data_IF_566170852690
#
_entry.id   IF_566170852690
#
_cell.length_a   1.000
_cell.length_b   1.000
_cell.length_c   1.000
_cell.angle_alpha   90.00
_cell.angle_beta   90.00
_cell.angle_gamma   90.00
#
_symmetry.space_group_name_H-M   'P 1'
#
loop_
_entity.id
_entity.type
_entity.pdbx_description
1 polymer ?
#
# COMPACT_ATOMS: atom_id res chain seq x y z
N UNK A 1 -17.80 12.10 10.43
CA UNK A 1 -16.94 11.73 8.78
C UNK A 1 -16.64 10.19 8.76
N UNK A 2 -16.64 10.02 7.63
CA UNK A 2 -16.34 8.43 6.90
C UNK A 2 -15.44 9.05 5.57
N UNK A 3 -14.19 7.77 5.71
CA UNK A 3 -12.88 7.78 5.14
C UNK A 3 -13.09 6.64 4.69
N UNK A 4 -13.15 6.62 2.75
CA UNK A 4 -12.37 5.12 2.05
C UNK A 4 -11.17 5.55 2.45
N UNK A 5 -10.11 4.73 2.32
CA UNK A 5 -8.57 4.64 2.20
C UNK A 5 -7.59 3.67 1.88
N UNK A 6 -7.37 3.69 0.98
CA UNK A 6 -6.57 3.24 0.24
C UNK A 6 -4.84 3.72 -0.30
N UNK A 7 -4.13 1.97 -0.48
CA UNK A 7 -2.62 2.33 -0.60
C UNK A 7 -1.87 1.85 -1.28
N UNK A 8 -0.73 1.70 -1.94
CA UNK A 8 -0.04 1.07 -2.31
C UNK A 8 -1.05 -0.02 -3.67
N UNK A 9 -1.34 0.82 -4.73
CA UNK A 9 -1.87 0.51 -5.63
C UNK A 9 -0.92 0.02 -6.92
N UNK A 10 0.27 0.21 -7.27
CA UNK A 10 1.23 -0.40 -7.85
C UNK A 10 0.81 -0.27 -9.56
N UNK A 11 -0.27 0.57 -9.73
CA UNK A 11 -0.39 0.33 -11.03
C UNK A 11 -1.32 -0.56 -11.71
N UNK A 12 -2.11 -1.07 -10.52
CA UNK A 12 -2.91 -2.27 -10.68
C UNK A 12 -4.71 -1.34 -11.09
N UNK A 13 -4.78 -1.56 -12.31
CA UNK A 13 -5.79 -0.40 -12.73
C UNK A 13 -7.25 -1.77 -12.43
N UNK A 14 -7.22 -2.87 -12.71
CA UNK A 14 -8.59 -3.76 -12.39
C UNK A 14 -8.93 -3.66 -10.97
N UNK A 15 -7.98 -4.17 -10.31
CA UNK A 15 -7.85 -3.64 -8.48
C UNK A 15 -8.38 -2.54 -8.01
N UNK A 16 -8.08 -1.25 -8.59
CA UNK A 16 -8.34 -0.12 -8.22
C UNK A 16 -9.75 0.15 -8.58
N UNK A 17 -10.36 -0.06 -10.29
CA UNK A 17 -11.66 -0.31 -10.53
C UNK A 17 -12.54 -0.78 -9.57
N UNK A 18 -12.42 -1.98 -9.19
CA UNK A 18 -13.17 -2.76 -8.39
C UNK A 18 -13.21 -2.18 -7.53
N UNK A 19 -12.49 -1.85 -6.52
CA UNK A 19 -12.36 -0.90 -4.90
C UNK A 19 -13.25 0.52 -5.31
N UNK A 20 -12.89 1.01 -6.21
CA UNK A 20 -14.01 2.09 -6.92
C UNK A 20 -15.59 1.86 -6.92
N UNK A 21 -15.76 0.84 -7.44
CA UNK A 21 -17.12 0.38 -7.98
C UNK A 21 -18.01 0.45 -6.12
N UNK A 22 -16.95 -0.34 -5.39
CA UNK A 22 -17.60 -0.69 -4.10
C UNK A 22 -17.48 0.55 -2.75
N UNK A 23 -16.36 1.59 -3.12
CA UNK A 23 -16.11 2.59 -2.28
C UNK A 23 -17.75 3.70 -2.75
N UNK A 24 -17.59 3.96 -4.07
CA UNK A 24 -19.22 4.45 -4.66
C UNK A 24 -20.35 3.78 -4.08
N UNK A 25 -20.60 2.95 -3.26
CA UNK A 25 -21.73 2.54 -2.55
C UNK A 25 -21.74 2.93 -1.35
N UNK A 26 -20.05 2.82 -0.82
CA UNK A 26 -20.29 3.44 0.55
C UNK A 26 -20.22 4.70 1.34
N UNK A 27 -21.19 5.97 0.69
CA UNK A 27 -21.37 6.99 0.59
C UNK A 27 -20.18 7.81 1.43
N UNK A 28 -19.17 7.70 1.39
CA UNK A 28 -17.61 8.02 2.00
C UNK A 28 -17.92 9.81 1.83
N UNK A 29 -17.29 10.65 2.77
CA UNK A 29 -16.82 12.09 2.54
C UNK A 29 -15.91 12.29 2.40
N UNK A 30 -14.62 11.27 2.32
CA UNK A 30 -13.40 11.56 1.38
C UNK A 30 -13.06 10.22 1.05
N UNK A 31 -12.05 10.74 -0.11
CA UNK A 31 -11.11 9.17 -0.22
C UNK A 31 -9.55 9.56 -0.02
N UNK A 32 -8.85 8.53 0.83
CA UNK A 32 -7.68 9.12 1.27
C UNK A 32 -6.88 8.10 0.62
N UNK A 33 -5.58 8.71 -0.45
CA UNK A 33 -5.08 7.57 -0.92
C UNK A 33 -3.21 7.72 -0.82
N UNK A 34 -3.20 6.78 0.16
CA UNK A 34 -1.32 6.65 0.78
C UNK A 34 -0.40 6.65 0.23
N UNK A 35 -0.39 6.66 -1.31
CA UNK A 35 0.64 7.02 -1.68
C UNK A 35 1.23 5.21 -2.47
N UNK A 36 2.23 4.88 -3.15
CA UNK A 36 2.84 4.01 -3.96
C UNK A 36 1.81 3.80 -5.03
N UNK A 37 1.54 4.67 -5.84
CA UNK A 37 0.43 4.79 -6.82
C UNK A 37 0.78 4.12 -8.41
N UNK A 38 1.90 4.08 -9.06
CA UNK A 38 2.38 3.71 -9.93
C UNK A 38 3.23 2.81 -10.28
N UNK A 39 4.12 2.36 -9.52
CA UNK A 39 5.19 1.54 -9.49
C UNK A 39 4.89 -0.06 -9.67
N UNK A 40 5.59 -0.65 -10.61
CA UNK A 40 5.12 -1.44 -10.78
C UNK A 40 4.72 -2.24 -12.51
N UNK A 41 4.91 -3.56 -12.86
CA UNK A 41 4.93 -4.00 -13.96
C UNK A 41 3.27 -3.80 -14.70
N UNK A 42 2.54 -3.08 -14.62
CA UNK A 42 1.46 -3.77 -14.80
C UNK A 42 0.75 -2.45 -15.66
N UNK A 43 0.15 -1.07 -15.34
CA UNK A 43 -1.02 -0.19 -16.14
C UNK A 43 -0.94 1.26 -15.02
N UNK A 44 0.50 1.67 -15.49
CA UNK A 44 1.13 3.27 -14.62
C UNK A 44 0.49 3.94 -15.10
N UNK A 45 -0.07 4.39 -16.46
CA UNK A 45 -0.22 5.47 -17.02
C UNK A 45 -1.73 5.39 -17.01
N UNK A 46 -2.33 4.31 -17.04
CA UNK A 46 -3.67 4.49 -16.96
C UNK A 46 -4.59 4.56 -15.46
N UNK A 47 -3.39 4.04 -14.45
CA UNK A 47 -3.66 4.46 -12.93
C UNK A 47 -3.46 5.77 -12.49
N UNK A 48 -2.30 6.53 -12.95
CA UNK A 48 -1.83 7.89 -13.44
C UNK A 48 -3.03 8.72 -13.54
N UNK A 49 -3.58 8.62 -14.60
CA UNK A 49 -4.94 9.23 -15.35
C UNK A 49 -6.05 9.41 -14.97
N UNK A 50 -5.98 7.78 -14.46
CA UNK A 50 -7.69 7.28 -13.00
C UNK A 50 -7.77 8.60 -12.39
N UNK A 51 -6.72 8.29 -11.26
CA UNK A 51 -6.04 9.21 -10.09
C UNK A 51 -6.29 10.69 -10.54
N UNK A 52 -5.73 11.20 -11.25
CA UNK A 52 -5.89 12.77 -11.14
C UNK A 52 -6.59 13.45 -11.39
N UNK A 53 -8.09 12.70 -12.12
CA UNK A 53 -9.06 13.19 -12.70
C UNK A 53 -9.88 13.23 -11.47
N UNK A 54 -9.45 12.34 -10.19
CA UNK A 54 -10.54 12.21 -8.75
C UNK A 54 -9.69 13.32 -8.08
N UNK A 55 -10.62 13.96 -7.04
CA UNK A 55 -10.13 14.85 -6.06
C UNK A 55 -10.13 14.09 -5.23
N UNK A 56 -9.11 13.30 -4.65
CA UNK A 56 -8.69 12.45 -3.58
C UNK A 56 -7.34 13.19 -2.98
N UNK A 57 -7.72 12.67 -1.41
CA UNK A 57 -6.71 13.41 -0.73
C UNK A 57 -5.47 12.73 -0.74
N UNK A 58 -4.43 12.93 -1.71
CA UNK A 58 -3.52 12.09 -2.14
C UNK A 58 -2.14 12.46 -1.64
N UNK A 59 -1.29 11.25 -0.87
CA UNK A 59 -0.45 11.64 -0.67
C UNK A 59 0.81 10.86 -1.40
N UNK A 60 2.03 11.26 -1.86
CA UNK A 60 3.32 10.28 -2.19
C UNK A 60 3.80 9.36 -1.51
N UNK A 61 3.91 7.95 -1.82
CA UNK A 61 5.01 7.35 -1.43
C UNK A 61 6.35 6.63 -1.64
N UNK A 62 6.86 6.26 -1.02
CA UNK A 62 8.48 5.81 -1.22
C UNK A 62 8.83 5.52 -2.53
N UNK A 63 7.88 5.06 -3.65
CA UNK A 63 8.19 4.39 -4.99
C UNK A 63 7.78 6.01 -5.77
N UNK A 64 7.08 7.00 -5.35
CA UNK A 64 6.95 8.01 -6.40
C UNK A 64 8.19 9.10 -6.02
N UNK A 65 8.68 9.26 -4.69
CA UNK A 65 10.03 9.65 -4.66
C UNK A 65 11.18 9.25 -4.91
N UNK A 66 11.15 7.90 -5.09
CA UNK A 66 12.17 7.05 -6.08
C UNK A 66 12.31 7.34 -7.29
N UNK A 67 11.46 7.02 -7.80
CA UNK A 67 10.91 7.36 -9.35
C UNK A 67 11.10 8.60 -9.80
N UNK A 68 10.92 9.35 -9.31
CA UNK A 68 11.45 10.83 -9.63
C UNK A 68 12.36 11.55 -9.27
N UNK A 69 13.64 11.01 -8.39
CA UNK A 69 14.34 11.70 -7.92
C UNK A 69 15.69 10.48 -8.24
N UNK A 70 15.69 9.10 -8.33
CA UNK A 70 16.78 8.43 -9.03
C UNK A 70 16.70 8.20 -10.38
N UNK A 71 18.34 8.32 -10.51
CA UNK A 71 18.53 8.34 -12.16
C UNK A 71 17.93 6.70 -13.16
N UNK A 72 17.88 6.72 -13.74
CA UNK A 72 17.00 4.98 -14.27
C UNK A 72 18.40 4.23 -14.16
N UNK A 73 19.61 4.24 -13.92
CA UNK A 73 20.24 3.18 -13.98
C UNK A 73 20.30 2.51 -12.40
N UNK A 74 19.72 3.40 -11.87
CA UNK A 74 19.46 3.47 -9.97
C UNK A 74 18.17 3.11 -9.86
N UNK A 75 17.17 2.96 -10.47
CA UNK A 75 15.67 2.51 -10.07
C UNK A 75 15.73 1.33 -10.14
N UNK A 76 14.55 0.35 -9.46
CA UNK A 76 14.68 -0.86 -9.18
C UNK A 76 13.39 -1.26 -10.49
N UNK A 77 13.20 -2.92 -11.00
CA UNK A 77 12.80 -2.62 -12.34
C UNK A 77 11.22 -2.07 -12.32
N UNK A 78 10.41 -2.07 -10.76
CA UNK A 78 8.75 -1.44 -10.97
C UNK A 78 8.97 -0.24 -11.34
N UNK A 79 9.78 0.55 -10.29
CA UNK A 79 9.76 2.04 -10.84
C UNK A 79 10.15 2.64 -11.95
N UNK A 80 11.49 1.36 -12.71
CA UNK A 80 12.34 2.18 -13.72
C UNK A 80 10.90 1.86 -14.87
N UNK A 81 9.74 0.54 -15.11
CA UNK A 81 9.02 0.34 -16.01
C UNK A 81 7.86 1.48 -16.15
N UNK A 82 7.42 1.87 -14.78
CA UNK A 82 6.51 2.72 -14.40
C UNK A 82 6.98 4.26 -14.98
N UNK A 83 8.24 4.80 -15.12
CA UNK A 83 8.97 5.84 -15.16
C UNK A 83 8.79 5.89 -16.40
N UNK A 84 9.35 4.86 -17.52
CA UNK A 84 9.31 4.82 -18.89
C UNK A 84 7.92 5.27 -19.61
N UNK A 85 7.12 4.74 -19.03
CA UNK A 85 5.62 4.89 -19.35
C UNK A 85 4.60 5.98 -19.35
N UNK A 86 5.14 6.92 -17.98
CA UNK A 86 4.13 7.96 -17.46
C UNK A 86 4.84 9.53 -18.51
N UNK A 87 3.55 9.84 -18.24
CA UNK A 87 3.64 11.22 -19.24
C UNK A 87 4.34 11.97 -18.57
N UNK A 88 4.47 13.67 -18.72
CA UNK A 88 5.22 14.43 -17.97
C UNK A 88 4.12 15.00 -17.44
N UNK A 89 2.89 15.31 -17.64
CA UNK A 89 1.65 15.76 -17.51
C UNK A 89 1.59 14.54 -15.69
N UNK A 90 1.77 13.55 -15.73
CA UNK A 90 1.90 12.23 -14.45
C UNK A 90 2.85 13.06 -13.63
N UNK A 91 3.74 12.85 -14.14
CA UNK A 91 5.22 13.22 -13.38
C UNK A 91 5.37 14.47 -12.56
N UNK A 92 4.45 15.72 -13.29
CA UNK A 92 4.08 16.96 -13.03
C UNK A 92 2.94 16.62 -11.06
N UNK A 93 2.10 15.75 -11.92
CA UNK A 93 1.39 15.44 -10.94
C UNK A 93 1.87 14.99 -9.37
N UNK A 94 2.18 13.75 -9.70
CA UNK A 94 2.93 12.73 -8.59
C UNK A 94 3.93 13.89 -7.85
N UNK A 95 4.51 14.90 -8.65
CA UNK A 95 5.86 15.45 -7.68
C UNK A 95 5.20 16.59 -7.07
N UNK A 96 3.99 16.96 -7.25
CA UNK A 96 2.96 17.83 -6.78
C UNK A 96 2.67 17.26 -5.46
N UNK A 97 2.67 15.74 -4.88
CA UNK A 97 2.00 14.93 -4.47
C UNK A 97 2.54 15.59 -2.72
N UNK A 98 1.92 15.16 -1.32
CA UNK A 98 2.80 16.17 -0.48
C UNK A 98 3.24 14.70 0.31
N UNK A 99 4.18 14.97 0.78
CA UNK A 99 4.72 13.17 1.89
C UNK A 99 3.85 12.97 2.90
N UNK A 100 3.11 13.92 3.59
CA UNK A 100 2.53 13.62 4.50
C UNK A 100 1.08 14.75 4.47
N UNK A 101 0.00 14.45 5.59
CA UNK A 101 -1.06 15.27 4.93
C UNK A 101 -1.77 15.39 6.33
N UNK A 102 -1.70 16.13 6.64
CA UNK A 102 -3.31 16.31 7.98
C UNK A 102 -4.39 16.87 6.74
N UNK A 103 -5.37 16.28 7.35
CA UNK A 103 -6.71 16.12 6.45
C UNK A 103 -7.45 17.32 7.56
N UNK A 104 -7.27 17.26 8.96
CA UNK A 104 -8.23 17.97 9.44
C UNK A 104 -8.85 16.91 10.65
N UNK A 105 -9.36 17.69 11.16
CA UNK A 105 -10.73 16.78 12.15
C UNK A 105 -9.69 15.60 12.91
N UNK A 106 -8.84 16.05 12.88
CA UNK A 106 -7.27 15.13 14.23
C UNK A 106 -6.89 13.43 13.43
N UNK A 107 -7.00 13.89 11.88
CA UNK A 107 -6.59 12.76 10.91
C UNK A 107 -5.45 13.33 10.57
N UNK A 108 -3.91 12.35 10.57
CA UNK A 108 -2.67 12.35 9.91
C UNK A 108 -2.74 11.26 9.15
N UNK A 109 -2.09 11.77 7.83
CA UNK A 109 -1.59 10.80 6.83
C UNK A 109 -0.08 10.78 6.52
N UNK A 110 0.72 9.48 6.26
CA UNK A 110 1.97 9.45 5.81
C UNK A 110 1.70 8.03 5.15
N UNK A 111 3.14 7.58 4.22
CA UNK A 111 2.86 6.15 3.87
C UNK A 111 3.95 5.33 4.65
N UNK A 112 4.70 5.51 5.21
CA UNK A 112 5.82 4.65 5.91
C UNK A 112 5.09 5.39 7.65
N UNK A 113 6.21 5.77 8.00
CA UNK A 113 6.14 6.30 9.30
C UNK A 113 5.91 8.06 9.53
N UNK A 114 5.51 8.69 10.39
CA UNK A 114 5.82 10.04 10.45
C UNK A 114 6.93 11.03 9.56
N UNK A 115 8.11 9.84 9.99
CA UNK A 115 9.10 10.65 10.13
C UNK A 115 9.58 10.03 8.75
N UNK A 116 9.20 8.80 8.44
CA UNK A 116 10.08 8.06 7.21
C UNK A 116 9.05 7.51 6.24
N UNK A 117 9.46 7.37 4.76
CA UNK A 117 8.54 6.98 4.01
C UNK A 117 8.84 5.31 3.78
N UNK A 118 9.81 4.76 3.87
CA UNK A 118 10.56 3.36 4.06
C UNK A 118 10.47 3.00 5.29
N UNK A 119 10.32 3.26 6.34
CA UNK A 119 10.15 2.99 7.66
C UNK A 119 8.67 2.04 7.78
N UNK A 120 8.52 0.56 8.34
CA UNK A 120 7.43 0.09 8.66
C UNK A 120 6.85 0.84 9.57
N UNK A 121 5.71 0.96 9.64
CA UNK A 121 5.24 1.63 11.48
C UNK A 121 4.55 0.28 12.01
N UNK A 122 3.85 -0.73 11.45
CA UNK A 122 3.43 -1.54 12.31
C UNK A 122 3.83 -3.00 12.30
N UNK A 123 4.79 -3.32 11.59
CA UNK A 123 5.48 -4.25 11.27
C UNK A 123 7.28 -4.19 12.22
N UNK A 124 7.27 -4.91 12.50
CA UNK A 124 9.31 -5.13 12.51
C UNK A 124 9.96 -6.25 12.13
N UNK A 125 10.99 -5.68 11.69
CA UNK A 125 11.53 -6.80 10.33
C UNK A 125 12.32 -7.42 11.41
N UNK A 126 13.02 -8.68 11.54
CA UNK A 126 13.40 -9.90 12.23
C UNK A 126 14.61 -10.61 11.01
N UNK A 127 15.68 -10.84 12.11
CA UNK A 127 16.75 -11.27 11.03
C UNK A 127 16.30 -12.90 11.30
N UNK A 128 15.47 -13.25 11.17
CA UNK A 128 14.83 -14.83 11.48
C UNK A 128 14.02 -15.78 10.45
N UNK A 129 14.17 -14.82 9.17
CA UNK A 129 13.77 -15.75 7.92
C UNK A 129 14.05 -17.10 7.74
N UNK A 130 12.70 -17.51 7.54
CA UNK A 130 12.72 -19.47 7.49
C UNK A 130 13.08 -19.68 8.72
N UNK A 131 13.35 -19.68 9.58
CA UNK A 131 14.04 -20.15 11.21
C UNK A 131 12.11 -20.27 11.52
N UNK A 132 11.98 -21.39 11.54
CA UNK A 132 10.83 -22.08 12.63
C UNK A 132 9.37 -21.77 11.71
N UNK A 133 9.44 -21.51 9.93
CA UNK A 133 8.75 -20.91 9.37
C UNK A 133 8.26 -19.42 9.46
N UNK A 134 9.16 -18.45 10.08
CA UNK A 134 9.68 -17.21 10.15
C UNK A 134 9.51 -16.61 8.96
N UNK A 135 8.60 -15.58 8.62
CA UNK A 135 8.59 -14.74 7.24
C UNK A 135 9.37 -13.44 7.56
N UNK A 136 10.41 -13.58 8.46
CA UNK A 136 11.08 -12.26 8.62
C UNK A 136 10.80 -11.26 9.29
N UNK A 137 9.72 -10.79 9.65
CA UNK A 137 8.41 -10.08 10.22
C UNK A 137 7.74 -10.50 11.01
N UNK A 138 7.36 -9.22 12.15
CA UNK A 138 6.54 -9.94 13.17
C UNK A 138 5.93 -8.38 13.46
N UNK A 139 4.55 -8.36 13.91
CA UNK A 139 3.53 -7.17 14.49
C UNK A 139 4.65 -6.25 15.29
N UNK A 140 5.16 -4.83 15.12
CA UNK A 140 5.59 -4.20 15.91
C UNK A 140 4.73 -3.78 17.84
N UNK A 141 5.54 -3.81 18.33
CA UNK A 141 5.43 -3.59 19.94
C UNK A 141 4.55 -2.55 20.04
N UNK A 142 3.65 -2.21 20.68
CA UNK A 142 3.36 -0.91 21.60
C UNK A 142 4.51 0.09 21.62
N UNK A 143 5.29 0.01 22.03
CA UNK A 143 6.49 0.36 22.00
C UNK A 143 7.22 1.11 21.18
N UNK A 144 7.50 0.13 20.02
CA UNK A 144 8.08 0.21 18.21
C UNK A 144 6.83 1.66 18.22
N UNK A 145 5.61 0.64 17.84
CA UNK A 145 4.73 1.97 17.14
C UNK A 145 4.96 3.38 18.33
N UNK A 146 4.68 3.68 19.13
CA UNK A 146 5.08 4.96 20.24
C UNK A 146 6.52 5.65 19.76
N UNK A 147 7.57 5.05 19.39
CA UNK A 147 8.99 5.55 19.15
C UNK A 147 8.70 6.28 17.38
N UNK A 148 7.65 5.48 16.71
CA UNK A 148 7.61 5.31 15.28
C UNK A 148 6.27 6.60 14.75
N UNK A 149 5.57 6.93 16.10
CA UNK A 149 5.07 7.82 16.15
C UNK A 149 5.36 8.98 15.70
N UNK A 150 6.07 9.15 17.15
CA UNK A 150 7.00 10.21 17.36
C UNK A 150 6.29 11.25 18.04
N UNK A 151 6.26 12.55 17.49
CA UNK A 151 5.71 13.82 17.96
C UNK A 151 3.82 14.12 17.64
N UNK A 152 3.50 12.82 16.59
CA UNK A 152 2.32 13.35 15.96
C UNK A 152 1.19 12.98 16.97
N UNK A 153 0.50 13.60 17.29
CA UNK A 153 -0.88 13.87 18.52
C UNK A 153 -1.87 13.36 18.06
N UNK A 154 -2.13 13.52 16.59
CA UNK A 154 -3.54 12.81 16.01
C UNK A 154 -3.99 11.78 16.42
N UNK A 155 -5.45 11.74 16.82
CA UNK A 155 -6.34 10.72 16.84
C UNK A 155 -6.36 9.40 16.25
N UNK A 156 -6.35 9.61 15.18
CA UNK A 156 -5.90 9.05 13.97
C UNK A 156 -5.03 9.31 12.75
N UNK A 157 -3.88 8.05 12.40
CA UNK A 157 -3.02 8.11 11.65
C UNK A 157 -3.27 6.71 10.81
N UNK A 158 -3.18 7.55 9.62
CA UNK A 158 -3.32 6.34 8.45
C UNK A 158 -1.77 6.34 7.47
N UNK A 159 -1.67 4.81 7.14
CA UNK A 159 -0.38 4.48 6.80
C UNK A 159 -0.34 3.56 5.91
N UNK A 160 0.77 3.45 4.76
CA UNK A 160 0.65 1.55 3.99
C UNK A 160 1.94 1.18 4.32
N UNK A 161 2.80 1.05 3.12
CA UNK A 161 4.23 0.83 2.78
C UNK A 161 4.16 -0.83 3.11
N UNK A 162 3.91 -1.29 4.32
CA UNK A 162 3.62 -3.07 4.46
C UNK A 162 2.57 -3.77 3.36
N UNK A 163 1.67 -3.46 2.39
CA UNK A 163 1.22 -3.86 2.30
C UNK A 163 -0.06 -4.72 3.58
N UNK A 164 0.14 -4.86 4.57
CA UNK A 164 -0.37 -5.42 5.76
C UNK A 164 -1.49 -4.58 6.43
N UNK A 165 -3.11 -5.21 6.09
CA UNK A 165 -4.22 -4.39 6.50
C UNK A 165 -3.83 -4.53 8.41
N UNK A 166 -3.88 -3.79 8.83
CA UNK A 166 -3.57 -4.02 10.49
C UNK A 166 -4.30 -2.46 10.90
N UNK A 167 -4.36 -2.72 12.10
CA UNK A 167 -5.08 -1.21 13.12
C UNK A 167 -4.07 -1.91 14.46
N UNK A 168 -3.74 -0.68 15.54
CA UNK A 168 -3.12 -0.78 16.30
C UNK A 168 -3.41 0.53 17.25
N UNK A 169 -3.73 0.50 18.64
CA UNK A 169 -3.93 1.29 19.10
C UNK A 169 -2.35 2.21 20.24
N UNK A 170 -1.84 3.24 19.93
CA UNK A 170 -1.26 3.68 20.69
C UNK A 170 -1.42 5.12 21.00
N UNK A 171 -1.58 4.73 22.84
CA UNK A 171 -2.41 6.28 23.96
C UNK A 171 -3.66 6.47 22.98
N UNK A 172 -3.77 7.77 22.90
CA UNK A 172 -4.59 8.48 22.28
C UNK A 172 -5.05 8.16 20.80
N UNK A 173 -3.73 7.85 20.40
CA UNK A 173 -3.63 7.71 18.72
C UNK A 173 -4.33 6.21 17.99
N UNK A 174 -5.07 6.34 17.33
CA UNK A 174 -5.26 4.98 16.48
C UNK A 174 -4.23 4.66 15.17
N UNK A 175 -3.45 3.72 14.71
CA UNK A 175 -2.97 3.94 13.72
C UNK A 175 -3.39 2.98 12.73
N UNK A 176 -3.32 3.08 11.35
CA UNK A 176 -4.10 2.43 10.46
C UNK A 176 -3.59 1.86 9.11
N UNK A 177 -2.69 0.59 8.64
CA UNK A 177 -3.03 0.65 7.22
C UNK A 177 -3.86 -0.17 6.89
N UNK A 178 -4.48 0.09 6.02
CA UNK A 178 -5.53 -0.29 5.11
C UNK A 178 -5.45 -1.56 4.15
N UNK A 179 -3.59 -2.00 4.28
CA UNK A 179 -3.63 -2.94 3.41
C UNK A 179 -3.08 -2.48 1.65
N UNK A 180 -2.61 -3.08 1.14
CA UNK A 180 -2.65 -2.64 -0.38
C UNK A 180 -3.80 -2.97 -1.61
N UNK A 181 -4.10 -2.10 -2.32
CA UNK A 181 -5.18 -2.32 -3.43
C UNK A 181 -4.43 -3.11 -4.43
N UNK A 182 -3.19 -2.80 -4.89
CA UNK A 182 -2.29 -3.22 -5.99
C UNK A 182 -1.65 -5.01 -6.03
N UNK A 183 -0.80 -4.77 -4.63
CA UNK A 183 0.38 -5.87 -4.44
C UNK A 183 0.46 -6.25 -2.87
N UNK A 184 -0.88 -7.76 -3.42
CA UNK A 184 -1.17 -8.97 -2.01
C UNK A 184 0.37 -8.93 -1.37
N UNK A 185 1.65 -9.61 -1.99
CA UNK A 185 2.84 -9.89 -1.45
C UNK A 185 3.84 -9.21 -2.55
N UNK A 186 4.82 -8.94 -1.22
CA UNK A 186 5.89 -8.76 -1.70
C UNK A 186 7.49 -9.39 -0.95
N UNK A 187 8.34 -9.23 -1.44
CA UNK A 187 9.96 -9.82 -0.77
C UNK A 187 10.73 -8.54 -0.44
N UNK A 188 11.18 -8.25 0.92
CA UNK A 188 12.29 -7.36 0.60
C UNK A 188 13.52 -7.70 1.43
N UNK A 189 14.76 -7.71 0.94
CA UNK A 189 15.98 -7.49 1.60
C UNK A 189 16.78 -6.69 2.76
N UNK A 190 16.33 -5.87 3.12
CA UNK A 190 16.33 -4.44 3.75
C UNK A 190 15.40 -4.48 4.82
N UNK A 191 16.00 -3.97 6.32
CA UNK A 191 17.06 -4.52 6.48
C UNK A 191 17.77 -5.82 6.78
N UNK A 192 16.57 -6.70 6.84
CA UNK A 192 17.23 -8.08 6.52
C UNK A 192 15.90 -8.71 5.84
N UNK A 193 16.20 -10.10 4.87
CA UNK A 193 15.66 -10.61 4.33
C UNK A 193 14.02 -11.20 4.99
N UNK A 194 12.82 -10.67 4.23
CA UNK A 194 11.74 -10.70 4.92
C UNK A 194 10.53 -10.70 3.63
N UNK A 195 9.34 -11.44 3.89
CA UNK A 195 8.01 -11.84 3.22
C UNK A 195 7.29 -10.69 3.88
N UNK A 196 6.60 -10.18 2.98
CA UNK A 196 5.16 -9.87 3.37
C UNK A 196 4.31 -9.92 2.42
N UNK A 197 3.41 -11.08 3.21
CA UNK A 197 2.17 -11.83 2.09
C UNK A 197 0.99 -12.24 3.33
N UNK A 198 0.16 -11.51 2.50
CA UNK A 198 -1.93 -11.49 2.85
C UNK A 198 -2.36 -12.90 2.59
N UNK A 199 -1.76 -13.71 2.17
CA UNK A 199 -2.37 -15.15 1.71
C UNK A 199 -3.79 -15.35 1.01
N UNK A 200 -3.89 -13.86 0.16
CA UNK A 200 -4.77 -13.66 -0.95
C UNK A 200 -4.90 -12.92 -1.67
N UNK A 201 -5.35 -12.91 -3.40
CA UNK A 201 -5.54 -12.06 -4.48
C UNK A 201 -5.72 -10.78 -3.95
N UNK A 202 -6.94 -10.61 -2.92
CA UNK A 202 -8.16 -9.88 -3.38
C UNK A 202 -7.04 -8.69 -2.82
N UNK A 203 -7.66 -7.53 -3.63
CA UNK A 203 -7.44 -5.44 -3.44
C UNK A 203 -7.89 -5.58 -1.83
N UNK A 204 -7.18 -4.89 -0.82
CA UNK A 204 -7.16 -4.33 0.32
C UNK A 204 -7.44 -2.75 0.34
N UNK A 205 -8.70 -2.67 0.84
CA UNK A 205 -8.88 -1.44 1.41
C UNK A 205 -9.50 -0.72 2.89
N UNK A 206 -9.75 0.10 3.56
CA UNK A 206 -10.47 0.11 4.75
C UNK A 206 -11.29 1.60 4.88
N UNK A 207 -12.30 0.89 5.46
CA UNK A 207 -13.37 2.09 5.77
C UNK A 207 -13.25 2.23 6.84
N UNK A 208 -13.04 3.66 7.31
CA UNK A 208 -12.74 4.19 8.74
C UNK A 208 -13.60 5.14 8.50
N UNK A 209 -14.48 5.65 10.34
CA UNK A 209 -15.42 5.71 10.78
C UNK A 209 -15.39 6.71 11.83
N UNK A 210 -15.99 7.79 12.19
CA UNK A 210 -15.66 8.65 12.85
C UNK A 210 -16.97 8.07 14.07
N UNK A 211 -17.26 7.85 15.35
CA UNK A 211 -18.04 7.28 15.80
C UNK A 211 -17.87 8.02 17.16
N UNK A 212 -18.67 8.13 18.22
CA UNK A 212 -18.97 8.82 19.41
C UNK A 212 -18.04 8.41 20.37
N UNK A 213 -17.75 7.01 20.83
CA UNK A 213 -16.59 6.05 21.39
C UNK A 213 -15.41 6.12 20.87
N UNK A 214 -14.81 6.82 19.52
CA UNK A 214 -13.22 7.09 18.40
C UNK A 214 -13.76 6.42 17.16
N UNK A 215 -12.41 6.01 16.81
CA UNK A 215 -12.75 5.64 15.32
C UNK A 215 -13.23 3.78 15.04
N UNK A 216 -14.14 3.59 14.20
CA UNK A 216 -14.39 2.29 13.69
C UNK A 216 -13.40 1.97 12.59
N UNK A 217 -13.12 0.71 12.40
CA UNK A 217 -11.97 -0.13 11.27
C UNK A 217 -12.89 -0.96 10.87
N UNK A 218 -13.34 -0.74 9.65
CA UNK A 218 -13.63 -2.22 8.86
C UNK A 218 -12.60 -2.43 7.58
N UNK A 219 -11.42 -3.21 7.47
CA UNK A 219 -10.56 -4.19 7.04
C UNK A 219 -11.58 -4.65 5.11
N UNK A 220 -11.57 -4.29 4.31
CA UNK A 220 -12.13 -4.59 2.55
C UNK A 220 -11.37 -5.58 2.43
N UNK A 221 -11.91 -6.60 1.68
CA UNK A 221 -11.24 -7.58 0.95
C UNK A 221 -12.28 -7.25 -0.14
N UNK A 222 -12.02 -6.95 -1.67
CA UNK A 222 -11.99 -6.96 -3.03
C UNK A 222 -11.68 -8.19 -4.12
N UNK A 223 -12.53 -9.00 -4.87
CA UNK A 223 -12.63 -9.48 -5.63
C UNK A 223 -12.62 -8.86 -6.72
N UNK A 224 -11.48 -9.04 -7.43
CA UNK A 224 -11.33 -8.09 -9.41
C UNK A 224 -10.83 -9.56 -9.73
N UNK A 225 -10.39 -8.92 -11.11
CA UNK A 225 -9.64 -10.04 -12.36
C UNK A 225 -8.27 -10.17 -12.07
N UNK A 226 -7.50 -10.48 -10.69
CA UNK A 226 -6.44 -10.82 -10.49
C UNK A 226 -5.65 -11.57 -11.67
N UNK A 227 -6.16 -13.26 -12.70
CA UNK A 227 -5.51 -13.63 -13.50
C UNK A 227 -5.18 -12.45 -14.47
N UNK A 228 -6.19 -12.04 -15.16
CA UNK A 228 -5.74 -10.89 -15.99
C UNK A 228 -4.40 -9.81 -15.36
N UNK A 229 -4.33 -9.61 -14.68
CA UNK A 229 -3.25 -8.53 -13.55
C UNK A 229 -2.19 -9.50 -13.54
N UNK A 230 -1.88 -10.54 -13.28
CA UNK A 230 -1.00 -11.84 -13.45
C UNK A 230 -0.08 -12.18 -14.26
N UNK A 231 -1.27 -12.42 -15.43
CA UNK A 231 -1.13 -12.59 -17.13
C UNK A 231 -0.15 -11.71 -17.69
N UNK A 232 -0.30 -9.75 -17.31
CA UNK A 232 0.20 -9.33 -17.73
C UNK A 232 1.48 -8.86 -17.02
N UNK A 233 1.73 -9.23 -15.79
CA UNK A 233 2.53 -9.19 -15.15
C UNK A 233 4.27 -10.34 -15.78
N UNK A 234 3.34 -11.25 -15.57
CA UNK A 234 3.94 -12.44 -16.79
C UNK A 234 4.73 -12.28 -18.50
N UNK A 235 4.02 -11.11 -19.16
CA UNK A 235 4.06 -10.71 -20.39
C UNK A 235 5.25 -9.94 -19.66
N UNK A 236 5.33 -9.16 -19.15
CA UNK A 236 6.86 -8.14 -18.43
C UNK A 236 7.59 -8.97 -17.82
N UNK A 237 7.97 -9.90 -18.08
CA UNK A 237 9.28 -10.99 -17.40
C UNK A 237 8.75 -11.07 -15.97
N UNK A 238 7.56 -10.38 -15.25
CA UNK A 238 7.54 -10.48 -13.78
C UNK A 238 6.36 -11.82 -13.47
N UNK A 239 7.41 -12.83 -12.98
CA UNK A 239 6.53 -14.09 -12.43
C UNK A 239 6.35 -13.83 -11.09
N UNK A 240 7.33 -12.94 -10.12
CA UNK A 240 7.63 -12.90 -8.80
C UNK A 240 5.85 -12.14 -8.69
N UNK A 241 5.76 -10.98 -9.52
CA UNK A 241 4.56 -10.41 -9.49
C UNK A 241 3.04 -11.15 -9.74
N UNK A 242 2.95 -11.82 -10.85
CA UNK A 242 2.28 -12.91 -11.03
C UNK A 242 1.72 -13.72 -10.01
N UNK A 243 2.96 -14.36 -9.46
CA UNK A 243 2.78 -15.17 -8.27
C UNK A 243 1.76 -14.69 -7.22
N UNK A 244 2.60 -13.43 -6.96
CA UNK A 244 2.11 -12.39 -5.76
C UNK A 244 0.70 -12.28 -6.43
N UNK A 245 -0.03 -11.84 -7.43
CA UNK A 245 -1.10 -11.32 -7.60
C UNK A 245 -1.91 -12.57 -7.67
N UNK A 246 -1.72 -13.30 -8.13
CA UNK A 246 -2.77 -15.16 -7.80
C UNK A 246 -2.58 -14.93 -6.50
N UNK A 247 -1.77 -14.97 -5.29
CA UNK A 247 -1.77 -16.85 -4.30
C UNK A 247 -1.92 -15.18 -3.32
N UNK A 248 -1.43 -14.15 -3.23
CA UNK A 248 -0.77 -13.15 -2.00
C UNK A 248 0.26 -13.80 -1.31
N UNK A 249 1.25 -14.37 -2.20
CA UNK A 249 2.28 -14.92 -1.47
C UNK A 249 3.57 -14.58 -2.26
N UNK A 250 4.83 -14.90 -1.87
CA UNK A 250 5.32 -14.36 -2.30
C UNK A 250 6.54 -16.14 -2.93
N UNK A 251 6.83 -16.24 -4.39
CA UNK A 251 7.74 -17.69 -4.80
C UNK A 251 6.56 -17.98 -5.45
N UNK A 252 6.72 -19.02 -6.24
CA UNK A 252 5.36 -20.37 -6.63
C UNK A 252 5.73 -21.26 -5.23
N UNK A 253 4.00 -21.05 -4.79
CA UNK A 253 3.76 -21.96 -3.93
C UNK A 253 3.65 -22.96 -4.55
N UNK A 254 4.09 -24.26 -4.60
CA UNK A 254 3.65 -25.67 -5.46
C UNK A 254 2.31 -25.59 -4.97
N UNK A 255 1.09 -25.60 -5.81
CA UNK A 255 -0.10 -25.84 -5.44
C UNK A 255 0.20 -27.17 -4.83
N UNK A 256 0.09 -27.69 -3.61
CA UNK A 256 -0.54 -28.67 -2.71
C UNK A 256 -1.63 -28.84 -3.31
N UNK A 257 -2.02 -29.65 -3.91
CA UNK A 257 -3.34 -29.95 -4.50
C UNK A 257 -4.11 -30.45 -2.83
N UNK A 258 -5.30 -29.70 -2.79
CA UNK A 258 -6.05 -30.19 -1.65
C UNK A 258 -7.14 -31.20 -2.73
N UNK A 259 -6.83 -32.65 -1.98
CA UNK A 259 -7.30 -33.54 -2.47
C UNK A 259 -8.40 -33.37 -2.14
#
# INVERSE_FOLDING_TARGET
MRLAVVSDIHGNLPALEAVLAEVRGEHVDRVVNLGDIVSGPLWPRETAALLRAMSWSTIRGNHERQLLALPADRMGPADAFARARLAEEDLHWLAALPATLDLGDGVWCCHGTPASDLQYFLETVTPDLDRDGSPGVRAATAAEVADRLGAVTAPLVLCGHTHMPRAAQCGGTLVVNPGSVGLPAFDDEHPYAHRMETGSPHARWALVKRAEAGWQVQQRLTAYDWEFAAQRAEHKDRGDWADALRTGRVGRTEVEACG
#
